data_IF_847697064883
#
_entry.id   IF_847697064883
#
_cell.length_a   1.000
_cell.length_b   1.000
_cell.length_c   1.000
_cell.angle_alpha   90.00
_cell.angle_beta   90.00
_cell.angle_gamma   90.00
#
_symmetry.space_group_name_H-M   'P 1'
#
loop_
_entity.id
_entity.type
_entity.pdbx_description
1 polymer ?
#
# COMPACT_ATOMS: atom_id res chain seq x y z
N UNK A 1 10.94 13.32 -21.99
CA UNK A 1 10.65 12.09 -21.89
C UNK A 1 10.16 11.44 -20.66
N UNK A 2 9.58 10.71 -21.12
CA UNK A 2 8.31 10.36 -19.74
C UNK A 2 8.68 8.52 -20.21
N UNK A 3 9.14 8.11 -19.05
CA UNK A 3 9.59 6.49 -19.01
C UNK A 3 8.17 5.69 -19.00
N UNK A 4 8.16 4.61 -19.35
CA UNK A 4 6.78 3.75 -19.37
C UNK A 4 6.62 4.08 -18.43
N UNK A 5 4.60 4.16 -18.22
CA UNK A 5 4.23 3.89 -17.07
C UNK A 5 4.37 2.40 -16.52
N UNK A 6 4.60 1.92 -15.60
CA UNK A 6 4.68 1.23 -15.01
C UNK A 6 3.55 0.35 -13.86
N UNK A 7 2.65 -0.04 -14.49
CA UNK A 7 1.74 -0.68 -14.45
C UNK A 7 1.80 -2.01 -13.59
N UNK A 8 2.06 -1.70 -12.16
CA UNK A 8 2.20 -3.05 -11.38
C UNK A 8 1.26 -3.69 -11.31
N UNK A 9 0.56 -4.72 -11.94
CA UNK A 9 -0.54 -5.68 -11.29
C UNK A 9 -0.45 -6.42 -10.18
N UNK A 10 -0.75 -5.88 -8.51
CA UNK A 10 -0.52 -7.27 -7.46
C UNK A 10 -1.79 -7.94 -7.64
N UNK A 11 -2.08 -9.26 -7.52
CA UNK A 11 -2.97 -10.39 -7.45
C UNK A 11 -2.88 -11.03 -5.53
N UNK A 12 -3.36 -10.32 -4.58
CA UNK A 12 -3.32 -11.07 -3.29
C UNK A 12 -4.24 -12.46 -3.31
N UNK A 13 -4.45 -13.60 -3.35
CA UNK A 13 -4.84 -14.96 -2.90
C UNK A 13 -5.24 -14.38 -1.55
N UNK A 14 -7.02 -14.30 -1.49
CA UNK A 14 -7.39 -13.98 0.05
C UNK A 14 -7.88 -15.31 0.48
N UNK A 15 -8.12 -16.24 -0.13
CA UNK A 15 -8.58 -17.67 -0.23
C UNK A 15 -8.94 -18.76 -1.32
N UNK A 16 -8.45 -19.55 -0.84
CA UNK A 16 -8.07 -21.07 -1.52
C UNK A 16 -7.03 -21.07 -2.55
N UNK A 17 -6.79 -21.86 -3.73
CA UNK A 17 -5.50 -21.53 -4.12
C UNK A 17 -5.89 -21.22 -5.76
N UNK A 18 -4.70 -20.70 -6.17
CA UNK A 18 -5.04 -20.55 -8.14
C UNK A 18 -3.64 -20.66 -8.41
N UNK A 19 -3.59 -21.32 -9.73
CA UNK A 19 -2.35 -21.61 -10.67
C UNK A 19 -2.36 -20.57 -11.45
N UNK A 20 -0.97 -20.21 -11.64
CA UNK A 20 -0.64 -19.39 -12.90
C UNK A 20 0.74 -19.65 -13.52
N UNK A 21 0.81 -20.31 -14.66
CA UNK A 21 1.91 -20.59 -15.55
C UNK A 21 2.34 -22.61 -14.96
N UNK A 22 1.24 -22.53 -14.47
CA UNK A 22 1.50 -23.97 -13.80
C UNK A 22 2.01 -24.71 -12.63
N UNK A 23 2.47 -23.23 -12.09
CA UNK A 23 2.57 -23.09 -10.03
C UNK A 23 1.25 -22.72 -9.60
N UNK A 24 1.51 -23.72 -8.48
CA UNK A 24 0.07 -22.85 -7.28
C UNK A 24 0.68 -22.26 -6.40
N UNK A 25 -0.63 -21.49 -6.15
CA UNK A 25 -0.06 -20.52 -5.20
C UNK A 25 -1.14 -20.61 -3.66
N UNK A 26 -1.07 -21.20 -2.48
CA UNK A 26 -1.58 -20.54 -1.74
C UNK A 26 -2.28 -19.30 -1.06
N UNK A 27 -3.62 -19.29 -0.29
CA UNK A 27 -4.13 -17.83 0.39
C UNK A 27 -2.78 -17.04 0.74
N UNK A 28 -2.81 -15.86 1.09
CA UNK A 28 -1.72 -14.83 1.56
C UNK A 28 -0.84 -14.70 1.03
N UNK A 29 -0.61 -15.35 -0.58
CA UNK A 29 0.55 -14.26 -1.14
C UNK A 29 0.25 -13.42 -2.22
N UNK A 30 1.17 -12.38 -2.49
CA UNK A 30 1.10 -11.81 -3.00
C UNK A 30 1.66 -11.50 -4.71
N UNK A 31 1.30 -11.64 -5.90
CA UNK A 31 2.05 -12.00 -6.86
C UNK A 31 2.13 -10.20 -7.89
N UNK A 32 3.42 -10.15 -7.78
CA UNK A 32 3.70 -8.99 -9.08
C UNK A 32 4.18 -9.41 -10.10
N UNK A 33 2.91 -8.50 -11.43
CA UNK A 33 3.19 -9.17 -12.72
C UNK A 33 3.92 -7.62 -13.62
N UNK A 34 4.37 -8.15 -14.47
CA UNK A 34 5.13 -7.11 -15.42
C UNK A 34 4.02 -6.17 -16.39
N UNK A 35 4.00 -5.35 -16.43
CA UNK A 35 2.76 -4.58 -17.39
C UNK A 35 3.17 -5.12 -18.94
N UNK A 36 2.00 -5.42 -19.16
CA UNK A 36 2.25 -6.07 -20.93
C UNK A 36 1.88 -7.64 -21.08
N UNK A 37 2.67 -8.20 -19.95
CA UNK A 37 2.46 -9.49 -20.30
C UNK A 37 0.99 -10.06 -19.89
N UNK A 38 0.26 -11.04 -20.76
CA UNK A 38 -0.97 -11.74 -20.70
C UNK A 38 -0.76 -12.57 -19.68
N UNK A 39 -2.02 -12.62 -18.66
CA UNK A 39 -1.44 -13.53 -17.27
C UNK A 39 -3.04 -14.54 -17.44
N UNK A 40 -2.96 -15.65 -17.22
CA UNK A 40 -4.26 -16.64 -17.08
C UNK A 40 -4.01 -16.64 -15.71
N UNK A 41 -5.23 -16.77 -14.79
CA UNK A 41 -5.14 -17.43 -13.28
C UNK A 41 -6.12 -18.02 -13.81
N UNK A 42 -6.00 -19.85 -12.77
CA UNK A 42 -6.81 -20.55 -13.02
C UNK A 42 -6.98 -21.00 -11.27
N UNK A 43 -8.71 -21.25 -10.73
CA UNK A 43 -8.85 -21.16 -9.64
C UNK A 43 -8.25 -22.87 -9.14
N UNK A 44 -8.32 -23.30 -7.97
CA UNK A 44 -7.80 -24.67 -7.56
C UNK A 44 -9.34 -25.08 -7.87
N UNK A 45 -9.16 -26.75 -7.20
CA UNK A 45 -11.00 -27.34 -6.94
C UNK A 45 -11.67 -26.72 -6.10
N UNK A 46 -11.32 -26.20 -5.31
CA UNK A 46 -12.07 -25.40 -4.04
C UNK A 46 -12.41 -24.31 -4.47
N UNK A 47 -11.98 -23.60 -5.35
CA UNK A 47 -12.51 -22.00 -5.72
C UNK A 47 -11.22 -21.36 -5.56
N UNK A 48 -10.97 -20.25 -5.59
CA UNK A 48 -10.50 -18.91 -5.42
C UNK A 48 -11.06 -17.47 -5.03
N UNK A 49 -10.65 -16.55 -4.21
CA UNK A 49 -11.40 -15.53 -3.84
C UNK A 49 -9.42 -14.69 -4.27
N UNK A 50 -10.00 -13.72 -5.11
CA UNK A 50 -8.58 -12.79 -5.31
C UNK A 50 -9.21 -10.99 -5.33
N UNK A 51 -7.90 -10.65 -4.82
CA UNK A 51 -8.03 -9.17 -4.72
C UNK A 51 -7.54 -8.88 -5.73
N UNK A 52 -7.45 -7.98 -6.58
CA UNK A 52 -6.63 -7.17 -7.47
C UNK A 52 -5.94 -5.63 -7.76
N UNK A 53 -5.12 -5.25 -7.72
CA UNK A 53 -4.67 -4.21 -7.23
C UNK A 53 -3.84 -3.66 -8.43
N UNK A 54 -3.55 -2.60 -8.71
CA UNK A 54 -3.33 -2.07 -9.99
C UNK A 54 -3.67 -0.75 -10.24
N UNK A 55 -2.59 0.10 -11.07
CA UNK A 55 -3.07 1.74 -12.08
C UNK A 55 -1.73 2.33 -12.22
N UNK A 56 -1.73 3.68 -12.68
CA UNK A 56 -1.00 4.58 -12.92
C UNK A 56 0.20 4.31 -11.98
N UNK A 57 1.33 4.22 -12.43
CA UNK A 57 2.51 5.26 -11.86
C UNK A 57 2.22 6.31 -11.02
N UNK A 58 2.17 6.79 -9.91
CA UNK A 58 2.15 8.03 -9.44
C UNK A 58 3.50 8.50 -10.20
N UNK A 59 3.38 9.79 -10.62
CA UNK A 59 4.64 10.86 -10.88
C UNK A 59 5.52 11.19 -9.54
N UNK A 60 7.08 10.94 -9.65
CA UNK A 60 7.85 10.76 -8.68
C UNK A 60 8.26 10.30 -7.71
N UNK A 61 9.19 10.55 -6.90
CA UNK A 61 9.38 9.85 -5.21
C UNK A 61 8.25 9.97 -4.68
N UNK A 62 8.21 8.83 -3.63
CA UNK A 62 7.40 8.94 -2.87
C UNK A 62 8.28 8.36 -1.08
N UNK A 63 8.43 9.22 -0.25
CA UNK A 63 8.86 9.08 0.64
C UNK A 63 7.92 8.26 2.12
N UNK A 64 8.18 7.14 2.36
CA UNK A 64 7.44 6.36 3.03
C UNK A 64 7.68 6.16 4.29
N UNK A 65 7.45 6.58 5.53
CA UNK A 65 8.16 6.38 7.16
C UNK A 65 6.62 6.69 7.92
N UNK A 66 7.13 5.23 8.68
CA UNK A 66 5.77 5.13 9.75
C UNK A 66 4.42 5.25 8.38
N UNK A 67 3.30 6.11 9.30
CA UNK A 67 1.88 6.32 8.72
C UNK A 67 2.15 6.97 7.71
N UNK A 68 3.66 8.61 7.78
CA UNK A 68 3.45 9.13 7.01
C UNK A 68 4.26 9.14 5.62
N UNK A 69 3.13 9.26 4.27
CA UNK A 69 2.95 9.55 2.63
C UNK A 69 3.60 10.78 2.16
N UNK A 70 4.67 11.08 1.58
CA UNK A 70 4.55 12.54 0.92
C UNK A 70 5.51 12.43 -0.21
N UNK A 71 5.56 13.33 -0.95
CA UNK A 71 6.54 13.86 -2.24
C UNK A 71 8.03 14.44 -1.78
N UNK A 72 8.02 14.68 -0.78
CA UNK A 72 9.40 15.34 0.16
C UNK A 72 9.70 14.93 1.28
N UNK A 73 10.81 14.95 1.80
CA UNK A 73 11.83 14.68 2.85
C UNK A 73 10.96 15.54 3.90
N UNK A 74 11.22 16.49 4.02
CA UNK A 74 11.04 17.75 4.27
C UNK A 74 9.56 17.52 5.08
N UNK A 75 8.74 17.56 4.37
CA UNK A 75 7.03 16.81 4.88
C UNK A 75 6.98 15.82 5.52
N UNK A 76 7.97 14.94 5.51
CA UNK A 76 7.83 14.13 6.90
C UNK A 76 8.63 14.49 7.65
N UNK A 77 9.23 15.38 7.92
CA UNK A 77 10.07 15.91 8.91
C UNK A 77 9.41 16.51 9.83
N UNK A 78 8.46 17.40 9.02
CA UNK A 78 7.61 18.53 9.66
C UNK A 78 6.47 17.84 9.99
N UNK A 79 5.95 16.63 9.44
CA UNK A 79 4.80 15.84 9.46
C UNK A 79 5.24 15.43 11.30
N UNK A 80 6.15 14.35 11.40
CA UNK A 80 7.56 14.28 12.72
C UNK A 80 7.22 15.33 13.51
N UNK A 81 7.84 16.06 13.62
CA UNK A 81 7.46 17.44 14.64
C UNK A 81 6.46 17.85 15.38
N UNK A 82 5.42 17.89 14.09
CA UNK A 82 3.76 18.35 14.45
C UNK A 82 3.29 17.25 15.22
N UNK A 83 3.70 15.56 15.27
CA UNK A 83 3.32 14.60 15.46
C UNK A 83 3.43 14.51 17.27
N UNK A 84 5.42 15.06 16.94
CA UNK A 84 5.81 14.68 18.08
C UNK A 84 5.15 16.24 19.58
N UNK A 85 4.77 17.34 18.96
CA UNK A 85 4.20 18.41 19.67
C UNK A 85 3.03 18.20 20.18
N UNK A 86 2.19 17.14 19.61
CA UNK A 86 0.43 16.98 20.12
C UNK A 86 -0.06 17.88 20.46
N UNK A 87 0.07 19.10 19.80
CA UNK A 87 -0.93 20.10 19.70
C UNK A 87 -2.13 20.04 18.74
N UNK A 88 -2.91 19.15 19.37
CA UNK A 88 -4.05 18.65 18.59
C UNK A 88 -4.87 19.81 17.94
N UNK A 89 -5.83 19.47 16.62
CA UNK A 89 -6.44 20.89 16.09
C UNK A 89 -6.17 21.67 16.05
N UNK A 90 -4.62 22.42 16.29
CA UNK A 90 -4.25 23.87 15.82
C UNK A 90 -3.33 23.67 15.27
N UNK A 91 -2.67 22.03 14.61
CA UNK A 91 -1.57 21.80 13.48
C UNK A 91 -2.00 21.28 12.30
N UNK A 92 -1.30 20.27 11.70
CA UNK A 92 -1.44 19.30 10.62
C UNK A 92 -2.63 18.17 11.08
N UNK A 93 -2.82 18.16 12.51
CA UNK A 93 -3.10 16.90 13.18
C UNK A 93 -3.99 17.18 14.13
N UNK A 94 -5.40 16.80 13.81
CA UNK A 94 -6.47 16.26 15.58
C UNK A 94 -6.83 15.21 15.74
N UNK A 95 -7.28 14.86 16.54
CA UNK A 95 -7.44 12.98 17.24
C UNK A 95 -8.79 13.08 17.00
N UNK A 96 -9.52 12.04 16.56
CA UNK A 96 -11.00 11.75 16.21
C UNK A 96 -11.46 12.46 17.34
N UNK A 97 -12.80 12.92 17.27
CA UNK A 97 -13.77 13.16 17.76
C UNK A 97 -14.61 11.94 18.87
N UNK A 98 -14.40 12.31 20.01
CA UNK A 98 -14.96 11.19 21.20
C UNK A 98 -13.91 10.29 21.56
N UNK A 99 -12.72 10.16 21.14
CA UNK A 99 -11.22 9.43 21.35
C UNK A 99 -10.00 10.19 20.95
N UNK A 100 -10.07 10.87 22.33
CA UNK A 100 -8.47 11.90 22.82
C UNK A 100 -7.57 11.34 24.10
N UNK A 101 -8.29 10.29 24.48
CA UNK A 101 -7.53 9.62 25.79
C UNK A 101 -5.85 8.87 25.63
N UNK A 102 -5.84 8.84 24.41
CA UNK A 102 -4.33 7.53 24.27
C UNK A 102 -4.03 8.14 22.64
N UNK A 103 -3.09 8.10 22.47
CA UNK A 103 -2.34 8.31 20.80
C UNK A 103 -1.14 7.25 20.74
N UNK A 104 -0.98 6.82 19.25
CA UNK A 104 0.21 6.06 19.24
C UNK A 104 1.24 7.16 18.86
N UNK A 105 2.46 6.92 19.62
CA UNK A 105 3.88 7.79 19.68
C UNK A 105 4.62 7.53 18.51
N UNK A 106 5.48 8.77 17.99
CA UNK A 106 6.20 8.08 16.98
C UNK A 106 7.18 7.06 17.27
N UNK A 107 7.78 5.94 16.50
CA UNK A 107 8.68 5.37 16.61
C UNK A 107 10.29 5.97 16.72
N UNK A 108 11.07 5.29 17.87
CA UNK A 108 12.30 6.36 18.32
C UNK A 108 13.08 6.74 17.01
#
# INVERSE_FOLDING_TARGET
>A
MNGPTICRFGAGNVQGAISIAGQMFEAGRMMVFRPGDPITVAAGEMGARLMILGGATLNGPRYIWWNFVASSREKIEEAKAQWRAENWGQGLFDLPTGDRAEHIPLPG
#
